data_IF_280713307211
#
_entry.id   IF_280713307211
#
_cell.length_a   1.000
_cell.length_b   1.000
_cell.length_c   1.000
_cell.angle_alpha   90.00
_cell.angle_beta   90.00
_cell.angle_gamma   90.00
#
_symmetry.space_group_name_H-M   'P 1'
#
loop_
_entity.id
_entity.type
_entity.pdbx_description
1 polymer ?
#
# COMPACT_ATOMS: atom_id res chain seq x y z
N UNK A 1 -13.21 -8.75 17.43
CA UNK A 1 -13.74 -7.74 17.48
C UNK A 1 -13.69 -6.68 16.18
N UNK A 2 -13.42 -5.57 16.41
CA UNK A 2 -13.02 -4.34 15.88
C UNK A 2 -12.10 -3.83 16.79
N UNK A 3 -11.97 -4.07 18.46
CA UNK A 3 -10.96 -4.39 18.98
C UNK A 3 -10.01 -4.93 18.98
N UNK A 4 -9.91 -6.33 18.23
CA UNK A 4 -8.78 -7.30 18.32
C UNK A 4 -8.59 -7.07 16.60
N UNK A 5 -8.92 -6.73 15.94
CA UNK A 5 -8.17 -6.83 14.64
C UNK A 5 -8.82 -5.39 13.77
N UNK A 6 -7.68 -4.82 12.62
CA UNK A 6 -7.80 -3.91 12.14
C UNK A 6 -6.67 -4.10 10.89
N UNK A 7 -8.16 -4.00 9.77
CA UNK A 7 -7.71 -4.01 8.30
C UNK A 7 -6.96 -2.10 8.00
N UNK A 8 -5.58 -2.49 7.13
CA UNK A 8 -5.07 -1.06 6.94
C UNK A 8 -5.13 -1.32 5.56
N UNK A 9 -5.58 -0.16 4.98
CA UNK A 9 -5.98 0.05 3.25
C UNK A 9 -5.49 1.17 2.92
N UNK A 10 -4.86 0.90 1.34
CA UNK A 10 -3.40 1.95 0.88
C UNK A 10 -4.00 1.17 -0.71
N UNK A 11 -3.68 2.26 -1.23
CA UNK A 11 -3.69 1.81 -2.89
C UNK A 11 -2.32 1.83 -3.59
N UNK A 12 -1.96 0.99 -4.66
CA UNK A 12 -0.67 1.87 -5.07
C UNK A 12 -0.86 2.51 -6.04
N UNK A 13 -1.55 3.08 -6.58
CA UNK A 13 -1.94 4.60 -7.12
C UNK A 13 -1.37 5.28 -5.99
N UNK A 14 -1.54 5.45 -4.71
CA UNK A 14 -0.96 6.45 -3.70
C UNK A 14 1.46 6.43 -4.14
N UNK A 15 1.77 5.15 -4.29
CA UNK A 15 3.06 4.97 -4.64
C UNK A 15 3.11 5.17 -5.67
N UNK A 16 2.34 5.05 -6.56
CA UNK A 16 2.77 5.78 -8.60
C UNK A 16 2.85 7.18 -8.47
N UNK A 17 1.56 8.30 -7.84
CA UNK A 17 1.87 9.39 -7.86
C UNK A 17 2.74 9.92 -7.12
N UNK A 18 3.49 9.41 -6.13
CA UNK A 18 4.39 10.07 -5.49
C UNK A 18 5.70 10.33 -6.25
N UNK A 19 6.34 8.48 -6.65
CA UNK A 19 7.26 7.92 -7.11
C UNK A 19 7.38 8.36 -8.82
N UNK A 20 6.02 8.97 -9.24
CA UNK A 20 6.25 9.59 -10.72
C UNK A 20 6.04 11.15 -10.34
N UNK A 21 5.78 11.98 -9.44
CA UNK A 21 6.39 13.19 -9.01
C UNK A 21 7.84 13.31 -9.29
N UNK A 22 8.48 12.26 -8.63
CA UNK A 22 9.67 12.19 -8.70
C UNK A 22 10.67 11.72 -9.55
N UNK A 23 9.78 11.43 -10.72
CA UNK A 23 10.75 10.88 -11.68
C UNK A 23 10.97 9.39 -12.01
N UNK A 24 10.60 8.53 -10.88
CA UNK A 24 10.57 7.48 -11.08
C UNK A 24 9.75 6.54 -11.44
N UNK A 25 10.34 5.73 -12.39
CA UNK A 25 9.35 4.82 -13.39
C UNK A 25 10.15 3.62 -14.21
N UNK A 26 9.55 2.98 -14.64
CA UNK A 26 9.32 1.75 -15.34
C UNK A 26 10.25 0.91 -14.52
N UNK A 27 11.24 0.33 -14.68
CA UNK A 27 11.88 -0.59 -14.03
C UNK A 27 12.97 -0.15 -12.73
N UNK A 28 13.00 1.58 -12.45
CA UNK A 28 13.52 1.67 -10.95
C UNK A 28 11.57 1.59 -10.07
N UNK A 29 11.08 1.97 -10.85
CA UNK A 29 9.46 2.09 -9.72
C UNK A 29 9.23 0.30 -9.00
N UNK A 30 9.35 -0.45 -9.99
CA UNK A 30 8.81 -1.47 -9.01
C UNK A 30 10.36 -1.88 -8.04
N UNK A 31 11.64 -1.96 -8.69
CA UNK A 31 12.26 -2.14 -7.42
C UNK A 31 12.30 -1.31 -6.20
N UNK A 32 11.71 -0.18 -6.53
CA UNK A 32 11.59 0.93 -5.39
C UNK A 32 10.40 0.57 -4.30
N UNK A 33 9.54 0.09 -4.99
CA UNK A 33 8.09 -0.95 -4.73
C UNK A 33 8.88 -1.62 -3.74
N UNK A 34 9.83 -2.66 -4.23
CA UNK A 34 10.22 -4.30 -3.22
C UNK A 34 11.20 -3.51 -1.86
N UNK A 35 11.63 -2.59 -2.22
CA UNK A 35 12.48 -2.09 -1.24
C UNK A 35 11.60 -1.24 0.13
N UNK A 36 10.55 -0.37 -0.42
CA UNK A 36 9.22 -0.07 0.59
C UNK A 36 8.69 -0.81 0.79
N UNK A 37 8.61 -2.11 0.64
CA UNK A 37 7.82 -3.45 1.12
C UNK A 37 8.64 -4.05 2.33
N UNK A 38 9.82 -3.86 2.53
CA UNK A 38 10.85 -4.25 3.30
C UNK A 38 11.32 -3.33 4.72
N UNK A 39 10.25 -2.07 4.38
CA UNK A 39 10.46 -1.04 5.44
C UNK A 39 10.20 -1.31 7.15
N UNK A 40 9.50 -2.55 6.67
CA UNK A 40 8.78 -2.94 8.46
C UNK A 40 9.93 -4.03 9.19
N UNK A 41 10.90 -4.48 8.15
CA UNK A 41 11.36 -5.43 8.06
C UNK A 41 13.09 -5.18 8.42
N UNK A 42 13.62 -3.56 7.73
CA UNK A 42 14.66 -3.83 7.69
C UNK A 42 15.20 -2.36 8.04
N UNK A 43 16.91 -1.86 9.01
CA UNK A 43 16.54 -0.48 9.67
C UNK A 43 16.47 0.19 8.34
N UNK A 44 16.05 1.37 8.91
CA UNK A 44 15.58 2.68 7.88
C UNK A 44 17.06 2.95 7.01
N UNK A 45 18.33 2.91 7.66
CA UNK A 45 19.69 3.55 7.26
C UNK A 45 19.90 2.34 5.86
N UNK A 46 19.55 1.22 6.33
CA UNK A 46 19.58 0.09 4.83
C UNK A 46 18.57 0.28 4.11
N UNK A 47 17.24 0.59 4.13
CA UNK A 47 16.31 1.49 3.05
C UNK A 47 16.86 2.54 2.80
N UNK A 48 17.35 3.52 3.19
CA UNK A 48 18.06 4.35 2.79
C UNK A 48 18.99 4.63 2.00
N UNK A 49 19.75 3.41 2.07
CA UNK A 49 21.13 3.22 1.31
C UNK A 49 20.52 2.18 -0.09
N UNK A 50 19.57 1.36 -0.32
CA UNK A 50 19.01 1.03 -1.16
C UNK A 50 18.23 1.87 -1.92
N UNK A 51 17.84 2.94 -1.42
CA UNK A 51 16.90 3.65 -2.34
C UNK A 51 17.81 4.57 -2.98
N UNK A 52 19.48 4.84 -2.18
CA UNK A 52 19.94 6.04 -2.80
C UNK A 52 21.00 5.14 -3.73
N UNK A 53 20.67 3.89 -4.02
CA UNK A 53 21.68 3.14 -4.95
C UNK A 53 20.59 3.05 -6.64
N UNK A 54 19.80 3.36 -6.11
CA UNK A 54 18.72 3.41 -7.45
C UNK A 54 18.77 4.89 -8.07
N UNK A 55 19.22 5.44 -6.95
CA UNK A 55 19.73 6.88 -7.43
C UNK A 55 18.41 7.76 -7.16
N UNK A 56 17.81 7.71 -6.17
CA UNK A 56 17.16 8.62 -5.33
C UNK A 56 17.74 9.31 -4.32
N UNK A 57 17.53 10.87 -4.11
CA UNK A 57 18.36 11.62 -3.28
C UNK A 57 17.89 11.89 -2.14
N UNK A 58 18.14 12.31 -1.15
CA UNK A 58 17.89 12.44 0.09
C UNK A 58 16.69 13.24 0.45
N UNK A 59 16.27 14.17 -0.56
CA UNK A 59 14.95 14.40 -0.73
C UNK A 59 14.05 14.13 -0.95
N UNK A 60 14.10 13.39 -2.12
CA UNK A 60 13.18 12.32 -2.56
C UNK A 60 12.90 10.96 -1.77
N UNK A 61 13.81 10.46 -1.34
CA UNK A 61 13.44 9.61 0.19
C UNK A 61 13.18 10.20 1.26
N UNK A 62 13.28 11.41 1.58
CA UNK A 62 12.32 11.86 2.69
C UNK A 62 10.79 12.49 2.31
N UNK A 63 10.67 12.39 1.21
CA UNK A 63 9.11 12.67 0.63
C UNK A 63 8.33 11.40 0.79
N UNK A 64 8.81 10.20 0.37
CA UNK A 64 8.40 8.82 0.31
C UNK A 64 8.48 8.40 1.64
N UNK A 65 9.19 8.33 2.36
CA UNK A 65 8.78 7.88 3.95
C UNK A 65 7.80 8.91 4.47
N UNK A 66 7.74 10.24 4.60
CA UNK A 66 6.69 10.98 4.84
C UNK A 66 5.11 10.83 4.16
N UNK A 67 5.13 10.71 2.87
CA UNK A 67 3.82 10.23 2.23
C UNK A 67 3.81 8.79 3.17
N UNK A 68 4.48 7.79 2.85
CA UNK A 68 4.21 6.29 3.65
C UNK A 68 3.72 6.25 5.04
N UNK A 69 4.54 7.39 6.19
CA UNK A 69 3.87 7.70 7.39
C UNK A 69 2.74 8.16 7.84
N UNK A 70 1.69 8.12 6.33
CA UNK A 70 0.14 8.94 6.33
C UNK A 70 -0.63 8.20 6.72
N UNK A 71 -1.63 8.42 7.51
CA UNK A 71 -2.88 7.76 8.47
C UNK A 71 -3.47 8.24 8.24
N UNK A 72 -4.15 9.49 7.71
CA UNK A 72 -5.48 10.40 7.76
C UNK A 72 -5.35 11.06 6.02
N UNK A 73 -6.77 10.70 5.62
CA UNK A 73 -7.29 11.33 4.29
C UNK A 73 -6.95 12.59 3.71
N UNK A 74 -7.18 13.36 4.67
CA UNK A 74 -6.95 14.74 4.21
C UNK A 74 -5.26 15.09 4.73
N UNK A 75 -4.41 14.49 5.32
CA UNK A 75 -3.36 14.68 5.19
C UNK A 75 -2.80 13.90 3.76
N UNK A 76 -3.19 12.69 3.26
CA UNK A 76 -2.97 12.33 2.05
C UNK A 76 -3.20 12.92 0.98
N UNK A 77 -4.50 13.71 1.24
CA UNK A 77 -4.70 14.44 -0.09
C UNK A 77 -3.80 15.52 -0.35
N UNK A 78 -3.45 16.10 1.00
CA UNK A 78 -2.51 17.49 0.81
C UNK A 78 -1.09 17.11 0.42
N UNK A 79 -0.56 16.27 0.97
CA UNK A 79 0.84 15.75 0.37
C UNK A 79 0.78 15.05 -0.88
N UNK A 80 -0.15 14.69 -1.86
CA UNK A 80 -0.55 14.40 -3.18
C UNK A 80 -1.29 15.74 -3.95
N UNK A 81 -1.07 16.61 -3.24
CA UNK A 81 -1.19 18.32 -3.88
C UNK A 81 -2.45 18.14 -4.57
N UNK A 82 -3.19 17.48 -3.50
CA UNK A 82 -4.61 18.05 -3.81
C UNK A 82 -5.75 16.58 -4.11
N UNK A 83 -6.82 16.52 -4.75
CA UNK A 83 -7.66 15.50 -5.27
C UNK A 83 -7.15 14.99 -6.28
N UNK A 84 -6.78 13.95 -6.14
CA UNK A 84 -6.26 12.51 -7.32
C UNK A 84 -6.62 11.75 -7.40
N UNK A 85 -6.38 10.50 -8.23
CA UNK A 85 -7.07 9.19 -8.67
C UNK A 85 -6.76 8.57 -7.33
N UNK A 86 -5.79 8.57 -6.35
CA UNK A 86 -5.30 7.51 -5.39
C UNK A 86 -6.65 7.83 -4.25
N UNK A 87 -6.66 9.61 -4.35
CA UNK A 87 -7.42 9.90 -2.92
C UNK A 87 -9.23 9.56 -3.45
N UNK A 88 -9.14 10.08 -4.62
CA UNK A 88 -10.89 9.68 -5.24
C UNK A 88 -11.24 8.28 -5.30
N UNK A 89 -9.84 7.10 -5.33
CA UNK A 89 -10.36 5.64 -5.43
C UNK A 89 -10.97 5.10 -3.83
N UNK A 90 -9.58 5.85 -2.92
CA UNK A 90 -9.70 5.38 -1.50
C UNK A 90 -10.82 5.82 -0.51
N UNK A 91 -11.56 7.04 -1.26
CA UNK A 91 -12.52 7.86 -0.82
C UNK A 91 -13.59 7.01 -1.28
N UNK A 92 -13.51 6.59 -2.32
CA UNK A 92 -14.77 5.35 -2.44
C UNK A 92 -15.08 4.20 -1.78
N UNK A 93 -13.66 3.74 -1.70
CA UNK A 93 -13.66 2.41 -0.57
C UNK A 93 -14.09 2.39 0.69
N UNK A 94 -13.61 3.97 1.19
CA UNK A 94 -14.08 3.93 2.77
C UNK A 94 -15.50 4.81 2.82
N UNK A 95 -16.07 5.00 1.72
CA UNK A 95 -17.25 5.29 1.80
C UNK A 95 -18.26 4.17 1.52
N UNK A 96 -17.89 3.32 0.82
CA UNK A 96 -18.53 1.74 0.43
C UNK A 96 -18.50 1.23 1.78
N UNK A 97 -16.87 0.97 2.53
CA UNK A 97 -17.00 0.47 3.97
C UNK A 97 -17.44 0.78 5.05
N UNK A 98 -17.64 2.15 4.96
CA UNK A 98 -18.79 3.00 6.07
C UNK A 98 -20.58 2.43 5.91
N UNK A 99 -20.63 2.44 4.78
CA UNK A 99 -21.96 1.77 3.65
C UNK A 99 -22.59 0.87 4.60
N UNK A 100 -21.42 -0.39 4.73
CA UNK A 100 -21.55 -1.40 4.67
C UNK A 100 -21.36 -2.17 6.28
N UNK A 101 -20.93 -0.77 7.15
CA UNK A 101 -20.99 -0.83 9.02
C UNK A 101 -19.75 -1.47 9.12
N UNK A 102 -18.69 -1.53 8.34
CA UNK A 102 -17.75 -2.10 8.61
C UNK A 102 -16.23 -0.99 8.74
N UNK A 103 -16.47 0.12 8.90
CA UNK A 103 -15.76 1.58 8.76
C UNK A 103 -14.72 1.72 10.29
N UNK A 104 -15.31 0.47 11.36
CA UNK A 104 -14.70 0.74 12.32
C UNK A 104 -13.51 -0.55 12.29
N UNK A 105 -13.21 -1.30 11.37
CA UNK A 105 -12.70 -2.71 11.15
C UNK A 105 -11.51 -1.87 10.09
N UNK A 106 -11.61 -1.04 9.63
CA UNK A 106 -10.54 -0.57 8.45
C UNK A 106 -10.03 0.84 9.21
N UNK A 107 -8.54 0.94 8.34
CA UNK A 107 -7.61 2.38 9.05
C UNK A 107 -6.85 2.49 7.28
N UNK A 108 -6.92 3.58 7.18
CA UNK A 108 -6.00 4.15 6.14
C UNK A 108 -4.57 3.81 6.89
N UNK A 109 -3.53 3.24 5.87
CA UNK A 109 -2.14 3.56 6.50
C UNK A 109 -1.65 3.38 4.88
N UNK A 110 -0.80 4.36 4.63
CA UNK A 110 -0.09 4.71 3.12
C UNK A 110 0.86 4.04 3.40
N UNK A 111 1.72 3.46 4.43
CA UNK A 111 2.69 2.21 4.38
C UNK A 111 2.35 0.86 3.77
N UNK A 112 1.26 0.57 3.91
CA UNK A 112 0.60 -0.84 3.10
C UNK A 112 0.98 -0.53 1.53
N UNK A 113 2.41 -1.61 1.04
CA UNK A 113 2.81 -1.10 -0.24
C UNK A 113 2.47 -2.68 -1.20
N UNK A 114 2.46 -3.77 -0.48
CA UNK A 114 3.23 -5.04 -0.94
C UNK A 114 3.87 -5.22 -2.08
N UNK A 115 4.66 -5.46 -1.77
CA UNK A 115 5.93 -6.57 -3.02
C UNK A 115 5.39 -7.00 -4.07
N UNK A 116 4.26 -7.36 -4.65
CA UNK A 116 3.59 -7.64 -5.58
C UNK A 116 3.35 -7.04 -6.75
N UNK A 117 4.36 -7.02 -7.46
CA UNK A 117 4.03 -6.02 -8.89
C UNK A 117 2.65 -5.92 -9.77
N UNK A 118 2.07 -6.78 -9.70
CA UNK A 118 0.66 -6.72 -9.80
C UNK A 118 -0.64 -6.05 -9.49
N UNK A 119 -0.38 -5.22 -8.42
CA UNK A 119 -1.59 -4.72 -8.03
C UNK A 119 -1.65 -3.25 -8.88
N UNK A 120 -2.89 -2.65 -9.02
CA UNK A 120 -3.21 -1.54 -10.16
C UNK A 120 -4.38 -0.83 -9.21
N UNK A 121 -4.64 -1.30 -7.67
CA UNK A 121 -5.76 0.03 -7.29
C UNK A 121 -5.37 -0.13 -5.78
N UNK A 122 -6.31 -0.32 -4.94
CA UNK A 122 -6.54 -0.84 -3.49
C UNK A 122 -5.85 -2.03 -3.18
N UNK A 123 -5.02 -2.21 -1.61
CA UNK A 123 -4.05 -2.77 -1.56
C UNK A 123 -4.78 -3.03 0.13
N UNK A 124 -5.03 -3.82 0.74
CA UNK A 124 -4.92 -3.90 2.15
C UNK A 124 -4.13 -5.30 2.56
N UNK A 125 -3.95 -5.13 4.13
CA UNK A 125 -3.25 -6.26 4.98
C UNK A 125 -4.37 -6.06 6.41
N UNK A 126 -4.23 -7.17 7.10
CA UNK A 126 -5.21 -7.31 8.47
C UNK A 126 -4.28 -7.71 9.70
N UNK A 127 -4.65 -7.11 10.55
CA UNK A 127 -3.37 -7.24 12.03
C UNK A 127 -4.42 -6.97 13.14
N UNK A 128 -3.62 -8.32 14.08
CA UNK A 128 -3.93 -7.78 15.40
C UNK A 128 -3.56 -6.43 15.68
N UNK A 129 -4.71 -5.86 16.62
CA UNK A 129 -4.15 -4.75 17.09
C UNK A 129 -3.45 -3.94 18.05
N UNK A 130 -2.62 -5.68 18.92
CA UNK A 130 -1.64 -5.51 19.68
C UNK A 130 -0.40 -5.57 18.97
N UNK A 131 -0.45 -5.85 17.67
CA UNK A 131 0.70 -6.06 16.85
C UNK A 131 2.00 -7.49 16.96
N UNK A 132 0.84 -8.10 17.09
CA UNK A 132 1.78 -9.21 18.14
C UNK A 132 2.56 -10.19 17.15
N UNK A 133 1.35 -10.54 16.47
CA UNK A 133 1.50 -11.30 15.04
C UNK A 133 1.73 -10.70 13.80
N UNK A 134 2.21 -11.62 12.74
CA UNK A 134 2.34 -10.76 11.74
C UNK A 134 0.87 -11.06 11.14
N UNK A 135 0.68 -10.16 9.60
CA UNK A 135 0.07 -10.04 8.57
C UNK A 135 -1.15 -11.36 9.12
N UNK A 136 -2.16 -11.54 9.13
CA UNK A 136 -2.75 -12.40 9.41
C UNK A 136 -3.50 -12.79 7.68
N UNK A 137 -3.94 -12.01 6.98
CA UNK A 137 -4.20 -11.54 5.35
C UNK A 137 -3.32 -10.75 5.15
N UNK A 138 -3.73 -10.33 3.35
CA UNK A 138 -3.27 -9.33 2.82
C UNK A 138 -3.97 -9.46 1.93
N UNK A 139 -3.99 -8.41 0.74
CA UNK A 139 -4.60 -8.38 -1.03
C UNK A 139 -4.62 -7.52 -1.31
N UNK A 140 -5.45 -7.40 -3.09
CA UNK A 140 -5.64 -6.25 -3.45
C UNK A 140 -6.13 -6.23 -4.53
N UNK A 141 -6.26 -5.13 -5.28
CA UNK A 141 -6.72 -4.95 -6.86
C UNK A 141 -6.34 -5.08 -7.55
N UNK A 142 -6.20 -6.26 -8.80
CA UNK A 142 -4.70 -6.65 -10.05
C UNK A 142 -6.05 -6.61 -11.08
N UNK A 143 -5.83 -5.88 -12.50
CA UNK A 143 -6.51 -5.82 -13.76
C UNK A 143 -6.26 -6.04 -14.68
N UNK A 144 -4.52 -6.48 -14.35
CA UNK A 144 -3.83 -6.66 -15.74
C UNK A 144 -3.24 -8.33 -15.73
N UNK A 145 -3.43 -9.02 -14.51
CA UNK A 145 -2.83 -10.19 -13.87
C UNK A 145 -3.03 -11.27 -15.01
N UNK A 146 -4.36 -11.27 -15.31
CA UNK A 146 -4.66 -12.48 -16.55
C UNK A 146 -4.07 -12.14 -17.92
N UNK A 147 -3.97 -10.66 -18.26
CA UNK A 147 -3.07 -10.56 -19.31
C UNK A 147 -1.95 -10.79 -19.40
N UNK A 148 -1.02 -10.58 -18.36
CA UNK A 148 0.18 -10.90 -18.12
C UNK A 148 0.55 -12.33 -18.22
N UNK A 149 -0.50 -13.37 -17.98
CA UNK A 149 -0.38 -14.72 -18.29
C UNK A 149 -1.01 -14.95 -19.37
N UNK A 150 -1.25 -14.29 -20.56
CA UNK A 150 -1.51 -14.82 -22.02
C UNK A 150 -3.21 -14.30 -22.21
N UNK A 151 -4.31 -13.90 -21.18
CA UNK A 151 -5.48 -13.63 -21.47
C UNK A 151 -5.88 -12.40 -21.74
N UNK A 152 -7.06 -11.81 -21.38
CA UNK A 152 -7.48 -10.61 -21.55
C UNK A 152 -7.31 -10.03 -20.10
N UNK A 153 -7.27 -8.32 -19.86
CA UNK A 153 -7.15 -7.72 -19.14
C UNK A 153 -8.53 -7.90 -18.05
N UNK A 154 -8.67 -8.29 -17.35
CA UNK A 154 -9.86 -8.25 -16.30
C UNK A 154 -9.86 -7.64 -14.85
N UNK A 155 -10.29 -7.16 -14.30
CA UNK A 155 -10.58 -6.67 -13.16
C UNK A 155 -10.45 -7.60 -12.20
N UNK A 156 -9.90 -7.70 -11.27
CA UNK A 156 -9.75 -8.65 -10.07
C UNK A 156 -9.49 -8.08 -8.85
N UNK A 157 -9.79 -9.12 -7.62
CA UNK A 157 -9.59 -8.80 -6.59
C UNK A 157 -9.18 -10.50 -5.70
N UNK A 158 -8.25 -10.13 -4.93
CA UNK A 158 -7.95 -11.45 -4.44
C UNK A 158 -6.72 -10.99 -2.69
N UNK A 159 -6.89 -11.98 -2.34
CA UNK A 159 -6.26 -11.94 -0.91
C UNK A 159 -5.28 -13.48 -0.58
N UNK A 160 -4.27 -13.30 -0.19
CA UNK A 160 -3.88 -14.47 0.69
C UNK A 160 -3.90 -14.60 2.31
N UNK A 161 -4.09 -15.44 2.64
CA UNK A 161 -4.72 -15.87 3.63
C UNK A 161 -3.27 -16.59 4.64
N UNK A 162 -2.88 -16.48 5.75
CA UNK A 162 -1.69 -17.47 6.49
C UNK A 162 -2.66 -18.29 7.91
N UNK A 163 -2.76 -19.74 7.42
CA UNK A 163 -3.69 -19.98 8.36
C UNK A 163 -2.57 -20.45 9.65
N UNK A 164 -1.37 -20.46 9.56
CA UNK A 164 -0.67 -20.86 10.73
C UNK A 164 -0.85 -19.34 11.64
N UNK A 165 -0.90 -18.14 11.23
CA UNK A 165 -1.14 -17.14 12.19
C UNK A 165 -2.53 -16.75 12.99
N UNK A 166 -3.41 -17.64 12.24
CA UNK A 166 -5.04 -17.72 12.69
C UNK A 166 -4.48 -18.57 13.99
N UNK A 167 -3.74 -19.19 13.93
CA UNK A 167 -3.73 -20.76 14.69
C UNK A 167 -2.92 -20.32 16.21
N UNK A 168 -2.14 -19.41 16.48
CA UNK A 168 -1.98 -18.89 17.20
C UNK A 168 -2.83 -18.15 18.41
#
# INVERSE_FOLDING_TARGET
>A
SSDDLVIRVSSRKVLEEVLGSLGVTGGAFSKTCIIIDKMDKLPAEAIEAQLAELGLVADAIATIQSVLGIKDMGELERALGGSSEAVSELGAVFSLLESYGIGDWVELDASVVRGLAYYTGPVFEAHDRAGELRAVCGGGRYDRLIGTLGGKDLPATGFGFGDMVVME
#
